data_IF_100217845035
#
_entry.id   IF_100217845035
#
_cell.length_a   1.000
_cell.length_b   1.000
_cell.length_c   1.000
_cell.angle_alpha   90.00
_cell.angle_beta   90.00
_cell.angle_gamma   90.00
#
_symmetry.space_group_name_H-M   'P 1'
#
loop_
_entity.id
_entity.type
_entity.pdbx_description
1 polymer ?
#
# COMPACT_ATOMS: atom_id res chain seq x y z
N UNK A 1 -1.31 -10.07 -12.53
CA UNK A 1 -0.73 -9.90 -11.50
C UNK A 1 0.26 -7.96 -11.99
N UNK A 2 0.19 -7.93 -10.94
CA UNK A 2 0.95 -6.17 -10.67
C UNK A 2 2.13 -5.99 -12.09
N UNK A 3 2.93 -6.60 -12.22
CA UNK A 3 3.67 -6.49 -13.81
C UNK A 3 3.47 -6.75 -14.87
N UNK A 4 2.21 -7.27 -15.14
CA UNK A 4 0.96 -7.57 -16.25
C UNK A 4 0.25 -5.88 -16.48
N UNK A 5 0.08 -5.24 -15.89
CA UNK A 5 -0.90 -4.06 -15.77
C UNK A 5 -0.19 -2.70 -15.27
N UNK A 6 0.68 -2.74 -14.32
CA UNK A 6 1.80 -1.67 -13.56
C UNK A 6 2.58 -1.47 -14.46
N UNK A 7 2.21 -1.42 -15.74
CA UNK A 7 3.54 -1.11 -16.50
C UNK A 7 4.20 0.21 -16.48
N UNK A 8 5.37 0.67 -15.99
CA UNK A 8 6.23 1.74 -15.78
C UNK A 8 5.54 2.88 -16.54
N UNK A 9 5.07 3.98 -16.44
CA UNK A 9 4.50 5.01 -17.35
C UNK A 9 3.50 4.91 -17.97
N UNK A 10 2.82 3.55 -18.19
CA UNK A 10 1.77 3.25 -18.45
C UNK A 10 0.47 2.05 -18.27
N UNK A 11 0.44 2.41 -17.33
CA UNK A 11 -0.58 1.36 -16.96
C UNK A 11 -1.50 1.02 -17.54
N UNK A 12 -2.02 -0.19 -17.49
CA UNK A 12 -3.15 -0.70 -18.45
C UNK A 12 -4.65 -0.86 -17.55
N UNK A 13 -5.43 -0.04 -16.89
CA UNK A 13 -6.38 0.07 -16.29
C UNK A 13 -7.06 -1.36 -16.27
N UNK A 14 -7.69 -1.43 -17.71
CA UNK A 14 -8.54 -2.19 -17.70
C UNK A 14 -8.20 -3.98 -17.61
N UNK A 15 -6.36 -4.14 -18.33
CA UNK A 15 -6.04 -5.32 -17.54
C UNK A 15 -6.06 -5.55 -16.38
N UNK A 16 -5.88 -4.45 -15.10
CA UNK A 16 -5.97 -4.51 -14.03
C UNK A 16 -7.36 -5.04 -13.43
N UNK A 17 -8.07 -4.55 -13.66
CA UNK A 17 -9.43 -5.01 -13.79
C UNK A 17 -10.01 -6.22 -14.07
N UNK A 18 -9.45 -6.55 -15.01
CA UNK A 18 -9.66 -8.37 -16.19
C UNK A 18 -8.90 -9.52 -14.69
N UNK A 19 -7.42 -8.67 -13.98
CA UNK A 19 -6.79 -9.92 -13.61
C UNK A 19 -7.77 -9.71 -12.18
N UNK A 20 -8.11 -8.72 -11.55
CA UNK A 20 -9.08 -8.93 -10.07
C UNK A 20 -10.08 -9.71 -10.59
N UNK A 21 -10.95 -9.24 -11.52
CA UNK A 21 -11.79 -10.32 -12.15
C UNK A 21 -11.80 -12.06 -12.07
N UNK A 22 -10.72 -12.18 -12.64
CA UNK A 22 -10.20 -13.36 -12.26
C UNK A 22 -10.22 -14.11 -11.30
N UNK A 23 -9.51 -13.03 -10.49
CA UNK A 23 -9.28 -13.65 -8.89
C UNK A 23 -10.36 -13.53 -8.22
N UNK A 24 -12.04 -13.19 -8.95
CA UNK A 24 -12.79 -13.95 -7.76
C UNK A 24 -13.70 -12.07 -7.31
N UNK A 25 -13.38 -11.21 -7.67
CA UNK A 25 -13.75 -9.80 -7.68
C UNK A 25 -14.87 -9.23 -8.33
N UNK A 26 -15.86 -8.80 -7.70
CA UNK A 26 -16.97 -8.39 -8.00
C UNK A 26 -16.81 -7.21 -8.61
N UNK A 27 -16.92 -7.04 -10.08
CA UNK A 27 -16.64 -5.54 -10.43
C UNK A 27 -16.84 -4.27 -9.73
N UNK A 28 -18.40 -4.64 -10.36
CA UNK A 28 -20.03 -3.67 -10.26
C UNK A 28 -19.84 -3.39 -8.74
N UNK A 29 -19.68 -4.24 -7.96
CA UNK A 29 -19.71 -4.05 -6.61
C UNK A 29 -18.54 -3.36 -6.09
N UNK A 30 -17.29 -3.49 -6.69
CA UNK A 30 -15.66 -3.00 -5.68
C UNK A 30 -15.73 -1.17 -6.86
N UNK A 31 -17.02 -1.14 -8.02
CA UNK A 31 -16.65 0.40 -8.49
C UNK A 31 -17.32 1.10 -7.47
N UNK A 32 -18.53 0.66 -7.28
CA UNK A 32 -19.66 1.54 -6.56
C UNK A 32 -18.63 1.63 -4.79
N UNK A 33 -18.25 0.69 -4.67
CA UNK A 33 -16.91 0.72 -3.42
C UNK A 33 -16.11 1.90 -3.30
N UNK A 34 -15.34 1.73 -4.41
CA UNK A 34 -14.35 2.64 -4.50
C UNK A 34 -15.03 4.10 -4.91
N UNK A 35 -16.06 4.37 -5.30
CA UNK A 35 -16.93 5.72 -5.45
C UNK A 35 -17.63 6.33 -4.25
N UNK A 36 -17.43 5.27 -3.35
CA UNK A 36 -18.26 5.45 -1.77
C UNK A 36 -16.95 6.89 -1.08
N UNK A 37 -17.98 7.81 -0.16
CA UNK A 37 -17.31 8.50 0.74
C UNK A 37 -16.37 7.84 1.50
N UNK A 38 -16.35 6.67 1.48
CA UNK A 38 -15.58 5.93 2.83
C UNK A 38 -14.35 5.44 2.34
N UNK A 39 -14.01 5.77 0.90
CA UNK A 39 -13.06 5.36 0.21
C UNK A 39 -12.64 6.68 0.03
N UNK A 40 -12.90 7.58 -0.17
CA UNK A 40 -12.56 8.83 0.04
C UNK A 40 -11.38 9.59 1.15
N UNK A 41 -12.75 9.13 2.42
CA UNK A 41 -12.06 9.76 3.16
C UNK A 41 -10.41 8.90 4.12
N UNK A 42 -11.17 7.43 3.47
CA UNK A 42 -10.09 6.50 3.95
C UNK A 42 -8.23 7.22 3.10
N UNK A 43 -8.41 7.66 1.88
CA UNK A 43 -7.47 8.25 1.46
C UNK A 43 -6.87 9.78 1.76
N UNK A 44 -7.96 10.34 2.25
CA UNK A 44 -7.54 11.66 2.88
C UNK A 44 -6.81 11.10 3.99
N UNK A 45 -7.54 10.68 4.87
CA UNK A 45 -6.58 10.15 5.56
C UNK A 45 -5.27 9.56 5.77
N UNK A 46 -4.91 8.91 4.86
CA UNK A 46 -3.78 8.07 4.73
C UNK A 46 -3.11 9.14 4.07
N UNK A 47 -2.89 10.00 3.04
CA UNK A 47 -2.65 11.27 2.75
C UNK A 47 -1.83 12.00 4.20
N UNK A 48 -2.80 12.15 5.11
CA UNK A 48 -2.43 13.10 6.08
C UNK A 48 -1.46 11.97 6.67
N UNK A 49 -1.57 10.79 7.02
CA UNK A 49 -0.19 9.69 7.66
C UNK A 49 1.05 9.79 7.02
N UNK A 50 1.36 9.75 5.54
CA UNK A 50 2.14 10.08 4.72
C UNK A 50 2.66 11.38 5.25
N UNK A 51 2.35 12.34 5.30
CA UNK A 51 2.80 13.82 5.79
C UNK A 51 3.49 13.77 6.92
N UNK A 52 2.64 13.33 8.54
CA UNK A 52 3.07 13.70 9.46
C UNK A 52 4.44 12.95 9.53
N UNK A 53 4.37 11.45 8.72
CA UNK A 53 5.20 10.53 9.44
C UNK A 53 6.63 10.96 7.83
N UNK A 54 6.48 12.05 7.47
CA UNK A 54 7.49 12.54 6.55
C UNK A 54 7.97 11.46 5.25
N UNK A 55 7.44 10.87 5.21
CA UNK A 55 7.60 9.65 3.83
C UNK A 55 7.83 9.95 2.56
N UNK A 56 9.13 10.16 1.69
CA UNK A 56 9.11 10.83 0.67
C UNK A 56 9.55 9.90 -0.39
N UNK A 57 9.63 8.41 -0.04
CA UNK A 57 9.70 7.41 -1.28
C UNK A 57 9.04 6.41 -0.68
N UNK A 58 8.70 5.22 -1.78
CA UNK A 58 8.56 3.95 -1.50
C UNK A 58 10.07 2.67 -1.94
N UNK A 59 10.05 1.83 -1.13
CA UNK A 59 9.16 1.74 -0.18
C UNK A 59 9.57 2.23 1.60
N UNK A 60 8.98 2.75 2.39
CA UNK A 60 9.35 2.63 3.52
C UNK A 60 8.47 2.18 4.63
N UNK A 61 9.06 2.15 5.75
CA UNK A 61 8.73 0.61 6.64
C UNK A 61 8.76 1.56 8.17
N UNK A 62 7.75 0.96 8.80
CA UNK A 62 8.23 1.45 10.27
C UNK A 62 8.08 0.21 11.21
N UNK A 63 8.31 -0.27 12.29
CA UNK A 63 8.23 -0.66 13.20
C UNK A 63 7.89 -0.36 14.45
N UNK A 64 6.27 -0.36 14.90
CA UNK A 64 5.96 0.37 16.63
C UNK A 64 6.09 1.70 16.35
N UNK A 65 6.02 2.21 15.09
CA UNK A 65 6.49 4.00 15.03
C UNK A 65 7.92 4.07 15.05
N UNK A 66 8.76 3.01 14.77
CA UNK A 66 10.11 3.66 14.86
C UNK A 66 10.88 2.83 13.18
N UNK A 67 11.58 4.44 12.36
CA UNK A 67 12.11 3.61 10.89
C UNK A 67 12.92 2.89 10.59
N UNK A 68 12.47 2.19 9.44
CA UNK A 68 13.39 1.52 9.40
C UNK A 68 14.38 1.88 8.85
N UNK A 69 16.09 2.27 9.05
CA UNK A 69 16.86 2.81 8.03
C UNK A 69 17.72 2.35 6.99
N UNK A 70 17.65 1.13 7.35
CA UNK A 70 18.22 -0.38 6.48
C UNK A 70 17.49 -1.11 5.94
N UNK A 71 17.45 -1.34 5.06
CA UNK A 71 16.33 -1.71 3.83
C UNK A 71 16.79 -3.69 4.16
N UNK A 72 15.99 -4.90 4.21
CA UNK A 72 16.43 -6.07 4.24
C UNK A 72 15.65 -7.18 5.40
N UNK A 73 16.03 -7.98 5.09
CA UNK A 73 14.94 -8.92 5.87
C UNK A 73 15.69 -9.19 7.68
N UNK A 74 17.29 -9.02 7.57
CA UNK A 74 18.08 -8.74 8.40
C UNK A 74 17.67 -7.67 9.26
N UNK A 75 18.00 -6.86 8.79
CA UNK A 75 17.44 -4.93 9.56
C UNK A 75 16.05 -4.94 10.26
N UNK A 76 15.35 -5.78 9.22
CA UNK A 76 13.63 -5.90 9.82
C UNK A 76 13.76 -6.39 11.32
N UNK A 77 14.37 -7.91 11.21
CA UNK A 77 14.45 -8.97 12.42
C UNK A 77 14.67 -8.03 13.47
N UNK A 78 16.10 -7.43 12.87
CA UNK A 78 16.37 -7.00 14.40
C UNK A 78 15.75 -5.66 14.76
N UNK A 79 15.29 -4.77 14.18
CA UNK A 79 14.05 -4.07 14.40
C UNK A 79 13.03 -4.57 15.25
N UNK A 80 12.29 -5.13 15.31
CA UNK A 80 11.19 -5.93 15.65
C UNK A 80 12.02 -6.99 16.70
N UNK A 81 12.96 -7.43 16.90
CA UNK A 81 13.61 -7.61 18.20
C UNK A 81 13.67 -7.19 19.40
N UNK A 82 14.39 -5.50 19.00
CA UNK A 82 14.53 -4.50 20.29
C UNK A 82 13.01 -3.77 20.05
N UNK A 83 11.28 -3.96 19.56
CA UNK A 83 10.71 -3.40 19.86
C UNK A 83 9.46 -4.37 20.31
N UNK A 84 10.04 -5.56 20.72
CA UNK A 84 9.39 -6.50 21.16
C UNK A 84 9.04 -5.98 23.19
N UNK A 85 10.58 -5.77 23.16
CA UNK A 85 10.55 -5.97 24.85
C UNK A 85 10.45 -4.80 25.62
N UNK A 86 9.89 -3.45 24.86
CA UNK A 86 9.66 -2.26 25.83
C UNK A 86 7.86 -2.18 26.08
#
# INVERSE_FOLDING_TARGET
>A
KQPEWAIHEAPDIERAWKIAADAGLNIDEAKQYIASANIKALLDQEISDINENNVQSTPTFFVNGEPLTSFGEQPLLETIERNIKK
#
